data_IF_169473462601
#
_entry.id   IF_169473462601
#
_cell.length_a   1.000
_cell.length_b   1.000
_cell.length_c   1.000
_cell.angle_alpha   90.00
_cell.angle_beta   90.00
_cell.angle_gamma   90.00
#
_symmetry.space_group_name_H-M   'P 1'
#
loop_
_entity.id
_entity.type
_entity.pdbx_description
1 polymer ?
#
# COMPACT_ATOMS: atom_id res chain seq x y z
N UNK A 1 -11.12 -16.43 -13.73
CA UNK A 1 -10.74 -15.52 -14.98
C UNK A 1 -10.63 -14.09 -15.08
N UNK A 2 -9.53 -13.07 -15.06
CA UNK A 2 -9.26 -11.73 -14.57
C UNK A 2 -10.36 -11.10 -15.85
N UNK A 3 -11.83 -10.85 -15.23
CA UNK A 3 -12.51 -9.18 -15.92
C UNK A 3 -11.73 -8.48 -16.30
N UNK A 4 -11.29 -8.10 -17.92
CA UNK A 4 -10.81 -6.94 -17.65
C UNK A 4 -12.17 -5.87 -18.69
N UNK A 5 -13.18 -6.46 -18.17
CA UNK A 5 -14.40 -5.03 -18.44
C UNK A 5 -14.61 -4.69 -16.94
N UNK A 6 -14.03 -5.45 -16.11
CA UNK A 6 -14.85 -4.74 -14.85
C UNK A 6 -13.18 -3.43 -14.62
N UNK A 7 -13.77 -2.48 -14.56
CA UNK A 7 -12.99 -1.26 -14.29
C UNK A 7 -12.65 -0.85 -12.74
N UNK A 8 -11.04 -1.55 -12.35
CA UNK A 8 -10.65 -0.85 -11.39
C UNK A 8 -9.11 -1.65 -10.59
N UNK A 9 -8.77 -0.82 -9.99
CA UNK A 9 -7.26 -2.08 -9.57
C UNK A 9 -6.73 -1.18 -8.24
N UNK A 10 -5.98 -2.17 -7.43
CA UNK A 10 -5.04 -1.29 -6.38
C UNK A 10 -3.57 -2.17 -6.11
N UNK A 11 -2.58 -1.19 -6.04
CA UNK A 11 -1.65 -1.20 -5.44
C UNK A 11 -1.27 -1.03 -4.34
N UNK A 12 -0.38 -1.86 -3.34
CA UNK A 12 0.05 -1.87 -2.06
C UNK A 12 1.65 -1.66 -2.41
N UNK A 13 2.29 -0.73 -1.31
CA UNK A 13 3.73 -0.93 -1.19
C UNK A 13 4.61 0.09 -0.10
N UNK A 14 4.91 -0.42 0.56
CA UNK A 14 5.99 0.38 1.30
C UNK A 14 7.33 1.03 1.03
N UNK A 15 7.38 2.27 1.78
CA UNK A 15 8.31 3.07 1.71
C UNK A 15 10.02 2.78 2.55
N UNK A 16 10.38 2.87 2.71
CA UNK A 16 11.86 2.07 3.37
C UNK A 16 11.44 1.33 4.32
N UNK A 17 10.51 0.03 4.17
CA UNK A 17 10.39 -0.83 5.27
C UNK A 17 11.53 -0.94 5.72
N UNK A 18 11.44 -1.75 7.20
CA UNK A 18 12.80 -2.10 8.11
C UNK A 18 12.60 -3.71 8.32
N UNK A 19 12.06 -4.32 8.46
CA UNK A 19 11.77 -5.54 9.14
C UNK A 19 11.53 -6.73 8.06
N UNK A 20 12.00 -7.59 7.13
CA UNK A 20 11.41 -8.63 6.38
C UNK A 20 10.16 -9.25 6.86
N UNK A 21 10.18 -9.55 8.31
CA UNK A 21 8.97 -10.22 8.97
C UNK A 21 7.59 -9.21 8.55
N UNK A 22 7.35 -7.94 8.69
CA UNK A 22 6.29 -7.41 8.50
C UNK A 22 6.14 -7.04 6.32
N UNK A 23 7.38 -7.10 6.00
CA UNK A 23 7.16 -7.12 4.48
C UNK A 23 5.87 -8.80 3.86
N UNK A 24 6.95 -9.82 4.46
CA UNK A 24 6.06 -11.17 4.33
C UNK A 24 4.70 -10.90 4.45
N UNK A 25 4.16 -10.46 5.94
CA UNK A 25 2.71 -10.30 6.13
C UNK A 25 1.84 -9.21 5.40
N UNK A 26 2.13 -8.49 5.00
CA UNK A 26 1.94 -7.45 4.77
C UNK A 26 1.49 -8.21 2.69
N UNK A 27 2.54 -8.56 2.20
CA UNK A 27 2.58 -9.26 0.55
C UNK A 27 1.55 -10.34 1.12
N UNK A 28 1.23 -11.66 2.04
CA UNK A 28 0.40 -12.30 2.47
C UNK A 28 -1.24 -12.09 2.36
N UNK A 29 -1.19 -10.65 3.22
CA UNK A 29 -1.97 -9.59 3.13
C UNK A 29 -2.86 -9.06 1.96
N UNK A 30 -1.81 -8.68 1.08
CA UNK A 30 -2.46 -8.15 -0.21
C UNK A 30 -2.77 -9.31 -1.43
N UNK A 31 -1.88 -10.52 -1.76
CA UNK A 31 -2.63 -11.70 -2.19
C UNK A 31 -3.61 -12.08 -2.02
N UNK A 32 -4.15 -12.38 -0.86
CA UNK A 32 -5.39 -12.73 -0.24
C UNK A 32 -6.60 -11.47 -0.35
N UNK A 33 -5.98 -10.64 -0.39
CA UNK A 33 -7.22 -9.34 -0.12
C UNK A 33 -7.61 -8.68 -2.04
N UNK A 34 -6.70 -9.63 -2.72
CA UNK A 34 -6.77 -8.92 -4.32
C UNK A 34 -6.26 -8.10 -4.78
N UNK A 35 -5.14 -7.80 -4.16
CA UNK A 35 -3.94 -6.20 -4.65
C UNK A 35 -3.88 -7.12 -6.37
N UNK A 36 -3.50 -5.77 -7.16
CA UNK A 36 -3.00 -6.20 -7.96
C UNK A 36 -1.31 -6.10 -8.59
N UNK A 37 -1.07 -5.46 -7.54
CA UNK A 37 0.31 -5.89 -7.40
C UNK A 37 1.07 -5.12 -6.28
N UNK A 38 1.89 -5.55 -5.95
CA UNK A 38 2.84 -5.21 -4.92
C UNK A 38 4.06 -3.98 -5.21
N UNK A 39 4.67 -3.27 -4.44
CA UNK A 39 5.83 -2.44 -4.47
C UNK A 39 6.72 -2.05 -3.05
N UNK A 40 8.20 -1.78 -3.69
CA UNK A 40 8.57 -1.53 -2.34
C UNK A 40 9.86 0.06 -3.18
N UNK A 41 10.09 1.01 -2.55
CA UNK A 41 10.36 2.13 -2.74
C UNK A 41 11.35 2.42 -1.60
N UNK A 42 12.86 2.90 -2.09
CA UNK A 42 14.07 2.77 -1.16
C UNK A 42 15.17 1.46 -1.28
N UNK A 43 15.50 1.28 -0.29
CA UNK A 43 16.76 0.29 0.25
C UNK A 43 16.10 -0.86 -0.40
N UNK A 44 16.51 -1.98 -1.34
CA UNK A 44 16.60 -2.92 -1.53
C UNK A 44 16.74 -4.15 -0.98
N UNK A 45 15.49 -4.50 -0.38
CA UNK A 45 16.02 -5.77 0.73
C UNK A 45 17.08 -6.28 0.45
N UNK A 46 17.88 -6.21 1.22
CA UNK A 46 19.27 -7.28 0.83
C UNK A 46 18.33 -8.91 0.96
N UNK A 47 18.54 -9.50 -0.49
CA UNK A 47 18.36 -11.40 -0.28
C UNK A 47 17.89 -11.28 0.82
N UNK A 48 17.00 -12.20 1.28
CA UNK A 48 17.25 -13.78 2.34
C UNK A 48 16.38 -14.17 3.16
N UNK A 49 15.21 -12.72 3.62
CA UNK A 49 14.68 -12.93 4.79
C UNK A 49 13.43 -12.77 5.14
N UNK A 50 12.82 -13.73 4.10
CA UNK A 50 12.25 -14.36 3.89
C UNK A 50 11.05 -15.64 3.14
N UNK A 51 11.32 -16.98 2.84
CA UNK A 51 11.07 -17.99 2.10
C UNK A 51 9.82 -17.43 2.03
N UNK A 52 9.41 -16.49 0.96
CA UNK A 52 8.30 -16.50 0.21
C UNK A 52 8.23 -16.75 -1.19
N UNK A 53 8.72 -17.78 -1.47
CA UNK A 53 9.41 -18.46 -2.97
C UNK A 53 7.96 -18.49 -3.93
N UNK A 54 6.74 -18.13 -3.08
CA UNK A 54 5.60 -18.06 -3.74
C UNK A 54 4.54 -16.85 -3.75
N UNK A 55 5.24 -16.35 -2.71
CA UNK A 55 4.60 -14.36 -2.54
C UNK A 55 4.54 -14.04 -4.30
N UNK A 56 6.26 -14.12 -4.28
CA UNK A 56 6.42 -13.01 -5.60
C UNK A 56 5.89 -13.73 -6.97
N UNK A 57 6.08 -15.26 -6.76
CA UNK A 57 5.84 -15.41 -8.26
C UNK A 57 4.80 -15.79 -8.28
N UNK A 58 3.11 -15.51 -7.78
CA UNK A 58 2.29 -15.06 -7.72
C UNK A 58 1.23 -13.80 -8.01
N UNK A 59 1.63 -12.63 -7.69
CA UNK A 59 1.17 -11.18 -7.87
C UNK A 59 3.12 -10.90 -8.11
N UNK A 60 2.57 -9.81 -9.36
CA UNK A 60 3.47 -8.84 -9.76
C UNK A 60 4.15 -7.58 -8.59
N UNK A 61 5.57 -7.90 -8.44
CA UNK A 61 6.48 -7.14 -7.43
C UNK A 61 7.57 -5.95 -8.14
N UNK A 62 7.05 -5.17 -7.90
CA UNK A 62 8.19 -3.61 -8.08
C UNK A 62 8.90 -3.48 -7.41
N UNK A 63 9.97 -3.15 -7.17
CA UNK A 63 11.03 -1.91 -6.85
C UNK A 63 11.17 -0.84 -7.34
N UNK A 64 11.53 0.43 -6.60
CA UNK A 64 11.36 1.80 -6.96
C UNK A 64 12.76 1.93 -6.32
N UNK A 65 13.79 2.87 -6.72
CA UNK A 65 15.10 3.54 -6.06
C UNK A 65 14.68 4.42 -4.61
N UNK A 66 13.44 5.45 -5.57
CA UNK A 66 13.35 6.38 -4.25
C UNK A 66 11.41 6.47 -4.93
N UNK A 67 11.17 7.88 -4.20
CA UNK A 67 9.91 8.21 -4.14
C UNK A 67 9.60 9.15 -5.99
N UNK A 68 9.92 9.41 -6.06
CA UNK A 68 10.38 10.23 -8.10
C UNK A 68 10.05 9.34 -8.72
N UNK A 69 10.78 7.94 -8.23
CA UNK A 69 11.17 7.11 -9.57
C UNK A 69 9.76 6.13 -9.55
N UNK A 70 9.40 6.23 -8.41
CA UNK A 70 7.81 5.22 -7.90
C UNK A 70 6.74 6.72 -8.55
N UNK A 71 6.61 7.41 -8.46
CA UNK A 71 5.74 8.23 -8.72
C UNK A 71 5.67 8.83 -10.38
N UNK A 72 7.05 8.87 -10.97
CA UNK A 72 6.87 9.02 -12.19
C UNK A 72 6.03 8.07 -13.28
N UNK A 73 6.46 6.66 -12.32
CA UNK A 73 5.56 5.00 -13.02
C UNK A 73 4.45 4.84 -12.34
N UNK A 74 3.68 5.82 -11.56
CA UNK A 74 2.37 5.68 -11.25
C UNK A 74 1.42 5.51 -12.10
N UNK A 75 0.52 4.45 -12.21
CA UNK A 75 -0.11 3.43 -13.37
C UNK A 75 -1.20 4.69 -13.95
N UNK A 76 -1.17 5.24 -15.01
CA UNK A 76 -2.42 6.04 -15.29
C UNK A 76 -3.23 6.07 -14.79
N UNK A 77 -3.84 7.40 -14.39
CA UNK A 77 -5.21 7.53 -13.90
C UNK A 77 -5.59 6.84 -12.49
N UNK A 78 -4.17 6.47 -11.92
CA UNK A 78 -3.94 5.95 -10.41
C UNK A 78 -4.31 6.88 -9.54
N UNK A 79 -4.84 7.10 -8.44
CA UNK A 79 -4.78 8.04 -7.30
C UNK A 79 -4.05 7.38 -6.33
N UNK A 80 -3.16 8.18 -5.61
CA UNK A 80 -1.67 7.82 -4.77
C UNK A 80 -2.76 8.44 -3.57
N UNK A 81 -2.79 6.57 -2.53
CA UNK A 81 -3.33 7.43 -1.38
C UNK A 81 -2.31 6.70 -0.26
N UNK A 82 -1.45 8.08 0.27
CA UNK A 82 -0.70 8.10 1.59
C UNK A 82 -2.00 7.05 3.00
N UNK A 83 -0.87 6.12 4.11
CA UNK A 83 -1.22 5.43 5.13
C UNK A 83 -0.65 6.32 5.51
N UNK A 84 -1.11 7.38 6.58
CA UNK A 84 -0.51 8.15 7.34
C UNK A 84 -1.87 9.08 8.39
N UNK A 85 -0.29 9.23 9.61
CA UNK A 85 -1.15 10.02 10.69
C UNK A 85 -0.88 11.44 10.19
N UNK A 86 -1.58 11.78 9.78
CA UNK A 86 -1.67 13.22 9.24
C UNK A 86 -3.20 14.41 9.59
N UNK A 87 -2.82 15.74 10.10
CA UNK A 87 -4.10 16.24 10.12
C UNK A 87 -4.74 16.23 9.04
N UNK A 88 -4.35 16.48 7.79
CA UNK A 88 -5.02 16.43 6.77
C UNK A 88 -5.89 14.96 6.23
N UNK A 89 -5.40 14.09 6.62
CA UNK A 89 -6.16 12.40 6.76
C UNK A 89 -7.14 12.26 7.29
N UNK A 90 -7.62 12.00 6.17
CA UNK A 90 -9.49 11.32 6.64
C UNK A 90 -9.20 10.04 7.30
N UNK A 91 -10.65 10.14 7.95
CA UNK A 91 -10.92 8.90 9.01
C UNK A 91 -10.91 7.73 7.70
N UNK A 92 -10.52 6.77 8.69
CA UNK A 92 -10.58 5.18 7.31
C UNK A 92 -12.11 5.07 7.13
N UNK A 93 -12.85 4.98 8.05
CA UNK A 93 -14.03 4.65 8.58
C UNK A 93 -15.01 5.29 7.33
N UNK A 94 -14.81 6.86 7.31
CA UNK A 94 -15.46 7.59 5.96
C UNK A 94 -14.93 7.65 5.11
N UNK A 95 -13.79 7.19 4.97
CA UNK A 95 -12.68 6.84 3.09
C UNK A 95 -13.24 6.55 2.81
N UNK A 96 -13.96 7.27 1.34
CA UNK A 96 -14.04 6.50 0.27
C UNK A 96 -12.99 5.82 -0.77
N UNK A 97 -12.90 5.05 -1.48
CA UNK A 97 -11.25 4.18 -1.63
C UNK A 97 -11.56 4.60 -3.66
N UNK A 98 -10.70 5.15 -4.01
CA UNK A 98 -10.57 5.15 -5.65
C UNK A 98 -10.69 4.13 -5.96
N UNK A 99 -11.46 3.79 -7.07
CA UNK A 99 -11.62 2.77 -7.81
C UNK A 99 -10.28 2.38 -8.52
N UNK A 100 -9.40 2.98 -8.86
CA UNK A 100 -8.17 3.08 -9.48
C UNK A 100 -6.89 3.62 -8.45
N UNK A 101 -5.93 2.86 -7.11
CA UNK A 101 -5.49 3.59 -6.75
C UNK A 101 -3.80 2.78 -6.11
N UNK A 102 -3.21 3.47 -5.69
CA UNK A 102 -2.01 2.81 -5.06
C UNK A 102 -1.93 3.49 -3.94
N UNK A 103 -1.63 2.36 -2.66
CA UNK A 103 -1.80 2.67 -1.56
C UNK A 103 -0.29 2.68 -1.11
N UNK A 104 0.48 3.85 -0.64
CA UNK A 104 1.51 3.65 -0.06
C UNK A 104 1.53 4.04 1.64
N UNK A 105 2.40 3.26 2.07
CA UNK A 105 2.93 2.82 3.84
C UNK A 105 4.12 3.40 3.81
N UNK A 106 4.42 3.87 5.07
CA UNK A 106 5.24 4.70 5.48
C UNK A 106 6.26 3.50 6.47
N UNK A 107 7.55 3.63 6.96
CA UNK A 107 8.62 3.14 7.44
C UNK A 107 7.70 3.33 9.04
N UNK A 108 7.83 2.12 10.06
CA UNK A 108 7.66 2.46 11.03
C UNK A 108 8.13 3.10 12.13
N UNK A 109 9.48 3.95 12.26
CA UNK A 109 9.87 4.81 12.79
C UNK A 109 9.76 6.20 12.29
N UNK A 110 9.08 6.91 10.99
CA UNK A 110 9.80 8.22 10.18
C UNK A 110 8.10 8.37 9.20
N UNK A 111 7.11 7.18 9.15
CA UNK A 111 5.83 7.23 8.21
C UNK A 111 6.87 7.16 6.79
N UNK A 112 5.65 8.09 6.18
CA UNK A 112 6.16 8.36 4.80
C UNK A 112 6.47 9.20 4.86
N UNK A 113 7.57 9.61 3.35
CA UNK A 113 8.14 11.18 3.67
C UNK A 113 7.26 12.39 3.29
N UNK A 114 7.49 13.47 3.68
CA UNK A 114 6.41 14.68 3.52
C UNK A 114 6.68 15.09 1.54
N UNK A 115 7.54 14.75 1.15
CA UNK A 115 7.69 15.15 -0.52
C UNK A 115 6.60 13.93 -0.78
N UNK A 116 6.18 12.33 -0.34
CA UNK A 116 5.07 11.52 -0.38
C UNK A 116 3.60 12.15 -0.06
N UNK A 117 3.57 12.54 1.39
CA UNK A 117 2.15 13.36 1.56
C UNK A 117 1.99 14.26 0.55
N UNK A 118 2.62 15.23 0.76
CA UNK A 118 2.55 16.56 -0.62
C UNK A 118 2.07 15.86 -1.89
N UNK A 119 2.35 15.07 -2.36
CA UNK A 119 2.23 14.52 -3.68
C UNK A 119 1.00 13.38 -3.50
N UNK A 120 0.65 13.11 -2.41
CA UNK A 120 -0.42 11.97 -2.33
C UNK A 120 -1.76 12.97 -2.24
N UNK A 121 -2.69 12.00 -3.43
CA UNK A 121 -3.83 12.29 -3.93
C UNK A 121 -4.79 12.57 -2.42
N UNK A 122 -4.76 11.49 -1.60
CA UNK A 122 -5.40 11.59 -0.30
C UNK A 122 -4.70 11.15 0.68
N UNK A 123 -4.97 10.91 1.75
CA UNK A 123 -4.18 10.91 2.72
C UNK A 123 -5.26 9.91 3.73
N UNK A 124 -5.29 8.97 4.00
CA UNK A 124 -6.10 7.82 5.02
C UNK A 124 -5.37 7.73 6.48
N UNK A 125 -6.02 7.75 7.73
CA UNK A 125 -5.60 7.52 8.90
C UNK A 125 -6.58 6.90 9.61
N UNK A 126 -6.04 6.09 10.62
CA UNK A 126 -6.80 5.41 11.63
C UNK A 126 -7.61 6.12 12.64
N UNK A 127 -8.53 5.99 13.57
CA UNK A 127 -8.92 6.38 14.48
C UNK A 127 -7.90 5.40 15.72
N UNK A 128 -6.82 5.58 15.87
CA UNK A 128 -5.97 5.16 16.71
C UNK A 128 -5.36 6.23 17.62
N UNK A 129 -5.06 5.94 19.00
CA UNK A 129 -4.35 7.04 19.46
C UNK A 129 -2.47 7.24 19.23
N UNK A 130 -1.85 6.12 18.55
CA UNK A 130 -0.64 5.16 18.39
C UNK A 130 -1.11 5.07 16.82
N UNK A 131 0.77 4.61 16.20
CA UNK A 131 0.86 4.78 15.11
C UNK A 131 0.50 3.41 15.14
N UNK A 132 -0.38 1.99 14.35
CA UNK A 132 -0.03 0.85 13.77
C UNK A 132 1.18 0.07 13.45
N UNK A 133 1.56 -0.78 13.33
CA UNK A 133 2.45 -1.96 12.98
C UNK A 133 2.25 -1.46 11.68
N UNK A 134 3.18 -1.08 10.32
CA UNK A 134 2.82 -0.95 9.09
C UNK A 134 2.10 -1.93 8.49
N UNK A 135 2.22 -3.28 8.37
CA UNK A 135 1.38 -4.66 7.70
C UNK A 135 0.04 -4.63 8.42
N UNK A 136 0.08 -4.41 9.84
CA UNK A 136 -1.48 -4.56 9.99
C UNK A 136 -1.80 -3.04 9.65
N UNK A 137 -1.73 -2.11 9.40
CA UNK A 137 -2.37 -1.04 8.84
C UNK A 137 -2.57 -1.28 7.23
N UNK A 138 -1.55 -1.94 6.80
CA UNK A 138 -1.86 -2.40 5.40
C UNK A 138 -3.20 -3.24 5.15
N UNK A 139 -2.92 -4.35 5.65
CA UNK A 139 -4.24 -5.20 6.09
C UNK A 139 -5.80 -4.71 6.07
N UNK A 140 -5.58 -3.95 7.47
CA UNK A 140 -7.22 -2.90 7.46
C UNK A 140 -7.21 -2.64 6.64
N UNK A 141 -6.22 -1.25 6.05
CA UNK A 141 -7.11 -0.55 4.58
C UNK A 141 -7.09 -1.40 3.63
N UNK A 142 -6.80 -2.47 3.58
CA UNK A 142 -7.04 -3.68 2.22
C UNK A 142 -8.41 -4.36 2.54
N UNK A 143 -8.90 -4.85 3.85
CA UNK A 143 -10.08 -5.21 4.29
C UNK A 143 -10.64 -3.93 4.28
N UNK A 144 -10.94 -2.62 4.66
CA UNK A 144 -11.83 -1.91 4.38
C UNK A 144 -12.63 -1.50 3.04
N UNK A 145 -11.31 -1.54 2.63
CA UNK A 145 -11.27 -1.42 0.68
C UNK A 145 -12.65 -2.86 0.26
N UNK A 146 -12.00 -3.84 0.75
CA UNK A 146 -12.95 -4.79 0.06
C UNK A 146 -14.39 -5.57 0.71
N UNK A 147 -14.61 -4.79 2.55
CA UNK A 147 -15.65 -4.77 2.82
C UNK A 147 -16.51 -3.46 1.95
N UNK A 148 -16.34 -2.31 1.50
CA UNK A 148 -17.00 -1.18 1.24
C UNK A 148 -16.98 -1.31 -0.29
N UNK A 149 -16.58 -2.39 -1.17
CA UNK A 149 -16.62 -2.55 -2.34
C UNK A 149 -18.22 -3.79 -2.39
N UNK A 150 -18.43 -4.60 -1.38
CA UNK A 150 -19.60 -5.51 -1.37
C UNK A 150 -20.77 -4.82 -0.77
N UNK A 151 -20.93 -3.53 -0.63
CA UNK A 151 -22.04 -2.92 0.02
C UNK A 151 -22.72 -1.51 -1.25
N UNK A 152 -21.60 -2.03 -2.63
CA UNK A 152 -21.86 -1.23 -3.83
C UNK A 152 -22.92 -1.70 -5.01
#
# INVERSE_FOLDING_TARGET
MVNNLEQGFFGIGIQNGKTPENLGVLWRSAQNMGASFIFTIGNRYAKQACDTHKATGAMPYFHYKNFDDFFDNLPKGAMLVGVELDEKSVQLETFTHPKRCVYLLGAEDHGIPKLAIEKAHHLVKFKSELSLNVAVAGSIVMYDRQAKLNFQ
#
